data_IF_886586856286
#
_entry.id   IF_886586856286
#
_cell.length_a   1.000
_cell.length_b   1.000
_cell.length_c   1.000
_cell.angle_alpha   90.00
_cell.angle_beta   90.00
_cell.angle_gamma   90.00
#
_symmetry.space_group_name_H-M   'P 1'
#
loop_
_entity.id
_entity.type
_entity.pdbx_description
1 polymer ?
#
# COMPACT_ATOMS: atom_id res chain seq x y z
N UNK A 1 -14.42 -2.95 -16.51
CA UNK A 1 -14.74 -3.29 -14.87
C UNK A 1 -15.67 -1.51 -14.64
N UNK A 2 -16.11 -1.21 -13.29
CA UNK A 2 -16.64 -0.09 -13.33
C UNK A 2 -15.71 0.38 -12.16
N UNK A 3 -15.90 1.93 -11.72
CA UNK A 3 -15.10 2.54 -11.15
C UNK A 3 -15.20 2.39 -9.64
N UNK A 4 -14.47 2.10 -8.77
CA UNK A 4 -14.96 2.03 -7.41
C UNK A 4 -15.36 3.09 -6.31
N UNK A 5 -16.62 3.09 -5.37
CA UNK A 5 -16.72 3.96 -5.08
C UNK A 5 -16.19 4.94 -4.20
N UNK A 6 -16.60 6.17 -3.90
CA UNK A 6 -16.06 6.51 -2.69
C UNK A 6 -15.68 5.83 -1.16
N UNK A 7 -16.30 5.41 -0.95
CA UNK A 7 -16.51 4.37 0.26
C UNK A 7 -15.47 3.32 0.57
N UNK A 8 -15.17 2.58 -0.91
CA UNK A 8 -13.93 1.51 -1.30
C UNK A 8 -12.77 2.27 -1.29
N UNK A 9 -12.64 3.87 -1.79
CA UNK A 9 -11.19 4.28 -1.89
C UNK A 9 -10.60 4.47 -0.84
N UNK A 10 -11.46 5.37 -0.10
CA UNK A 10 -11.50 5.55 1.47
C UNK A 10 -10.83 4.42 2.32
N UNK A 11 -11.38 3.18 2.41
CA UNK A 11 -11.54 1.95 2.70
C UNK A 11 -9.94 1.18 2.32
N UNK A 12 -9.22 2.00 1.35
CA UNK A 12 -8.33 0.71 0.94
C UNK A 12 -7.07 1.31 2.08
N UNK A 13 -6.62 0.25 2.84
CA UNK A 13 -5.28 0.08 3.48
C UNK A 13 -3.86 0.14 3.06
N UNK A 14 -3.57 1.20 2.43
CA UNK A 14 -2.74 1.14 1.69
C UNK A 14 -1.18 1.00 2.49
N UNK A 15 -1.28 1.25 4.44
CA UNK A 15 -0.44 0.93 5.03
C UNK A 15 0.05 -0.28 5.41
N UNK A 16 -1.23 -1.51 5.79
CA UNK A 16 -1.34 -2.47 5.87
C UNK A 16 -0.70 -3.32 4.33
N UNK A 17 -1.06 -3.14 3.35
CA UNK A 17 -0.40 -3.70 1.78
C UNK A 17 1.37 -3.18 1.94
N UNK A 18 1.76 -2.18 2.55
CA UNK A 18 3.08 -1.90 2.51
C UNK A 18 3.92 -2.90 3.97
N UNK A 19 3.09 -3.20 4.85
CA UNK A 19 3.41 -3.84 5.93
C UNK A 19 3.76 -5.33 5.35
N UNK A 20 2.76 -5.53 4.48
CA UNK A 20 2.66 -7.12 4.24
C UNK A 20 4.07 -6.95 3.07
N UNK A 21 4.21 -6.21 2.35
CA UNK A 21 5.48 -5.98 1.31
C UNK A 21 6.62 -6.00 2.21
N UNK A 22 7.09 -5.06 3.19
CA UNK A 22 8.31 -5.64 3.99
C UNK A 22 8.31 -6.70 4.61
N UNK A 23 7.30 -7.32 5.58
CA UNK A 23 7.15 -8.99 5.86
C UNK A 23 7.54 -10.15 4.63
N UNK A 24 7.17 -10.30 3.88
CA UNK A 24 7.72 -10.93 2.58
C UNK A 24 9.53 -10.58 2.26
N UNK A 25 9.71 -9.53 2.29
CA UNK A 25 11.15 -9.37 1.87
C UNK A 25 12.61 -9.26 2.97
N UNK A 26 11.75 -9.18 4.20
CA UNK A 26 12.45 -9.31 5.60
C UNK A 26 12.51 -10.95 5.46
N UNK A 27 11.12 -11.69 5.55
CA UNK A 27 11.19 -13.27 5.30
C UNK A 27 12.43 -13.75 4.32
N UNK A 28 12.18 -13.33 3.12
CA UNK A 28 13.47 -13.67 2.13
C UNK A 28 15.05 -13.36 2.47
N UNK A 29 15.03 -12.43 3.03
CA UNK A 29 16.05 -12.59 3.26
C UNK A 29 16.61 -13.18 4.90
N UNK A 30 15.81 -13.38 5.41
CA UNK A 30 15.95 -14.36 6.48
C UNK A 30 16.17 -15.76 6.36
N UNK A 31 15.18 -16.27 4.59
CA UNK A 31 15.24 -17.52 4.45
C UNK A 31 16.85 -18.00 3.94
N UNK A 32 17.64 -16.98 3.14
CA UNK A 32 18.93 -16.56 2.53
C UNK A 32 19.80 -16.72 3.78
N UNK A 33 19.62 -16.25 5.04
CA UNK A 33 20.63 -15.98 5.88
C UNK A 33 20.84 -17.36 6.59
N UNK A 34 19.30 -17.73 6.93
CA UNK A 34 19.56 -19.26 7.27
C UNK A 34 20.31 -20.41 6.51
N UNK A 35 19.87 -20.50 5.70
CA UNK A 35 20.16 -21.12 4.26
C UNK A 35 21.54 -21.35 4.37
N UNK A 36 21.92 -19.64 4.15
CA UNK A 36 23.46 -19.99 3.96
C UNK A 36 24.25 -20.17 5.05
N UNK A 37 23.97 -20.06 6.37
CA UNK A 37 24.47 -20.58 7.63
C UNK A 37 24.24 -22.18 7.75
N UNK A 38 23.02 -22.61 6.95
CA UNK A 38 23.79 -24.48 6.81
C UNK A 38 24.64 -24.66 5.95
N UNK A 39 24.57 -23.97 5.04
CA UNK A 39 25.94 -24.32 3.81
C UNK A 39 27.36 -24.20 4.47
N UNK A 40 27.51 -22.89 5.15
CA UNK A 40 28.70 -22.78 6.09
C UNK A 40 28.93 -23.97 7.10
N UNK A 41 27.66 -24.33 8.19
CA UNK A 41 27.74 -25.28 9.26
C UNK A 41 28.23 -26.49 8.17
N UNK A 42 27.62 -27.00 7.02
CA UNK A 42 28.31 -28.03 6.28
C UNK A 42 29.66 -28.01 5.90
N UNK A 43 30.12 -26.87 5.44
CA UNK A 43 31.29 -26.77 4.95
C UNK A 43 32.81 -26.95 5.66
N UNK A 44 32.02 -26.42 6.95
CA UNK A 44 33.14 -26.35 8.83
C UNK A 44 32.81 -27.68 9.08
N UNK A 45 32.23 -28.50 8.70
CA UNK A 45 31.98 -30.03 9.19
C UNK A 45 33.01 -30.60 8.38
N UNK A 46 33.67 -30.32 7.33
CA UNK A 46 34.82 -30.59 6.45
C UNK A 46 36.01 -30.21 7.63
N UNK A 47 36.34 -31.96 8.06
CA UNK A 47 37.33 -31.95 8.96
C UNK A 47 37.35 -32.70 10.20
N UNK A 48 35.35 -33.04 10.67
CA UNK A 48 34.76 -33.59 11.35
C UNK A 48 35.05 -35.21 10.94
N UNK A 49 34.26 -35.01 9.75
CA UNK A 49 33.79 -35.98 9.22
C UNK A 49 34.17 -36.09 7.58
N UNK A 50 34.52 -37.48 7.10
CA UNK A 50 35.15 -37.30 6.03
C UNK A 50 34.72 -38.84 4.65
N UNK A 51 35.04 -38.02 4.02
CA UNK A 51 34.33 -39.33 2.46
C UNK A 51 32.75 -39.47 2.09
N UNK A 52 32.02 -40.47 1.38
CA UNK A 52 30.93 -40.39 1.00
C UNK A 52 29.89 -39.11 1.86
N UNK A 53 30.17 -39.21 2.98
CA UNK A 53 28.73 -38.45 3.78
C UNK A 53 29.22 -37.38 4.00
N UNK A 54 30.09 -36.68 3.63
CA UNK A 54 30.70 -35.21 3.83
C UNK A 54 30.10 -35.14 2.53
N UNK A 55 30.46 -35.46 1.49
CA UNK A 55 30.04 -34.68 -0.29
C UNK A 55 28.45 -35.03 0.50
N UNK A 56 27.57 -35.86 0.17
CA UNK A 56 26.35 -36.41 0.38
C UNK A 56 26.16 -34.86 1.19
N UNK A 57 26.23 -34.23 2.20
CA UNK A 57 25.87 -33.30 3.00
C UNK A 57 25.94 -32.21 2.52
N UNK A 58 27.10 -31.99 2.18
CA UNK A 58 27.62 -30.30 1.08
C UNK A 58 26.75 -30.26 0.00
N UNK A 59 26.32 -31.36 -0.74
CA UNK A 59 25.75 -31.58 -2.29
C UNK A 59 24.05 -31.30 -1.65
N UNK A 60 23.78 -31.64 -0.49
CA UNK A 60 22.04 -31.42 0.03
C UNK A 60 22.25 -29.67 0.57
N UNK A 61 23.34 -29.40 0.91
CA UNK A 61 22.86 -28.20 1.53
C UNK A 61 23.08 -27.02 0.48
N UNK A 62 24.05 -27.44 -0.55
CA UNK A 62 23.53 -26.78 -1.87
C UNK A 62 22.90 -26.63 -2.55
N UNK A 63 22.36 -27.93 -2.58
CA UNK A 63 20.69 -27.90 -3.73
C UNK A 63 19.64 -27.22 -2.75
N UNK A 64 19.37 -27.56 -1.24
CA UNK A 64 18.88 -26.68 -1.04
C UNK A 64 19.17 -25.11 -0.68
N UNK A 65 20.14 -24.73 -0.87
CA UNK A 65 20.60 -23.25 -0.88
C UNK A 65 20.14 -22.74 -2.38
N UNK A 66 20.25 -23.56 -3.82
CA UNK A 66 19.64 -23.20 -4.93
C UNK A 66 18.20 -23.02 -4.84
N UNK A 67 17.66 -24.02 -4.72
CA UNK A 67 15.87 -23.89 -4.12
C UNK A 67 15.06 -22.73 -3.25
N UNK A 68 16.18 -22.62 -2.27
CA UNK A 68 15.65 -21.36 -1.10
C UNK A 68 15.78 -19.68 -1.75
N UNK A 69 17.28 -19.65 -2.67
CA UNK A 69 17.71 -18.82 -3.20
C UNK A 69 16.61 -18.29 -4.32
N UNK A 70 15.85 -19.28 -4.65
CA UNK A 70 14.85 -19.33 -5.70
C UNK A 70 13.42 -18.52 -5.13
N UNK A 71 13.21 -19.58 -4.58
CA UNK A 71 12.11 -18.93 -3.53
C UNK A 71 11.72 -17.50 -3.24
N UNK A 72 13.32 -17.52 -2.32
CA UNK A 72 13.48 -15.78 -1.77
C UNK A 72 13.13 -14.57 -2.92
N UNK A 73 13.50 -15.08 -3.88
CA UNK A 73 13.63 -14.31 -5.07
C UNK A 73 12.15 -14.20 -5.74
N UNK A 74 11.79 -14.64 -5.48
CA UNK A 74 9.83 -14.89 -5.53
C UNK A 74 9.13 -14.16 -4.92
N UNK A 75 9.30 -14.42 -3.35
CA UNK A 75 9.16 -13.44 -2.41
C UNK A 75 9.46 -12.34 -2.16
N UNK A 76 10.42 -11.87 -2.70
CA UNK A 76 10.76 -10.66 -2.78
C UNK A 76 10.28 -9.96 -4.26
N UNK A 77 10.36 -10.31 -5.38
CA UNK A 77 9.29 -10.30 -6.45
C UNK A 77 7.77 -9.67 -6.11
N UNK A 78 7.36 -10.87 -5.44
CA UNK A 78 6.05 -10.38 -4.54
C UNK A 78 5.79 -9.50 -3.50
N UNK A 79 6.65 -9.01 -2.97
CA UNK A 79 6.74 -7.88 -2.01
C UNK A 79 7.14 -6.48 -2.73
N UNK A 80 7.67 -6.70 -3.76
CA UNK A 80 8.15 -5.35 -4.57
C UNK A 80 7.04 -4.98 -5.64
N UNK A 81 6.09 -5.71 -5.72
CA UNK A 81 4.55 -5.65 -6.43
C UNK A 81 3.75 -4.97 -5.75
N UNK A 82 3.79 -5.58 -4.17
CA UNK A 82 3.18 -4.98 -3.66
C UNK A 82 3.07 -3.86 -3.52
N UNK A 83 4.20 -3.54 -3.02
CA UNK A 83 5.44 -1.93 -2.34
C UNK A 83 5.01 -1.61 -3.65
N UNK A 84 5.33 -1.34 -4.61
CA UNK A 84 5.25 -0.98 -6.19
C UNK A 84 3.24 -0.39 -6.40
N UNK A 85 2.72 -0.98 -5.90
CA UNK A 85 1.03 -0.97 -6.34
C UNK A 85 0.70 0.07 -5.22
N UNK A 86 1.14 -0.01 -4.24
CA UNK A 86 0.65 0.72 -3.09
C UNK A 86 1.09 2.49 -3.16
N UNK A 87 2.26 2.68 -3.81
CA UNK A 87 3.02 3.61 -4.13
C UNK A 87 2.25 3.98 -5.69
N UNK A 88 2.01 3.63 -6.54
CA UNK A 88 1.18 3.70 -7.59
C UNK A 88 -0.06 4.88 -7.45
N UNK A 89 -1.09 4.07 -6.59
CA UNK A 89 -2.17 4.00 -6.09
C UNK A 89 -2.28 5.11 -5.38
N UNK A 90 -1.39 5.04 -4.32
CA UNK A 90 -1.48 6.41 -3.03
C UNK A 90 -1.79 7.66 -3.40
N UNK A 91 -1.29 7.91 -4.79
CA UNK A 91 -1.28 9.86 -4.74
C UNK A 91 -3.00 10.21 -5.55
N UNK A 92 -3.22 8.97 -6.44
CA UNK A 92 -4.71 9.45 -6.88
C UNK A 92 -5.62 8.68 -5.58
N UNK A 93 -5.34 7.82 -4.70
CA UNK A 93 -6.38 8.10 -3.30
C UNK A 93 -6.15 9.32 -2.62
N UNK A 94 -5.29 9.75 -2.34
CA UNK A 94 -5.21 11.00 -1.75
C UNK A 94 -5.51 12.44 -2.44
N UNK A 95 -5.15 12.02 -3.65
CA UNK A 95 -5.99 13.56 -4.20
C UNK A 95 -7.52 13.24 -4.13
N UNK A 96 -7.80 11.82 -4.73
CA UNK A 96 -9.44 12.10 -4.71
C UNK A 96 -10.38 12.16 -3.51
N UNK A 97 -10.01 12.02 -2.07
CA UNK A 97 -10.09 11.91 -1.21
C UNK A 97 -10.22 13.25 -0.42
N UNK A 98 -9.19 14.07 -0.98
CA UNK A 98 -8.71 15.50 -0.78
C UNK A 98 -9.52 16.78 -1.69
N UNK A 99 -10.12 16.32 -2.76
CA UNK A 99 -11.08 16.94 -3.29
C UNK A 99 -12.21 16.85 -2.83
N UNK A 100 -12.49 15.73 -2.28
CA UNK A 100 -13.87 15.40 -1.60
C UNK A 100 -13.91 16.44 -0.01
N UNK A 101 -12.77 16.07 0.42
CA UNK A 101 -12.78 17.27 1.44
C UNK A 101 -12.70 18.53 1.42
N UNK A 102 -12.46 19.17 0.27
CA UNK A 102 -12.63 20.34 -0.04
C UNK A 102 -13.76 20.81 -0.89
N UNK A 103 -14.49 19.82 -1.45
CA UNK A 103 -16.06 20.16 -1.67
C UNK A 103 -16.97 19.92 -0.98
N UNK A 104 -16.86 19.36 0.31
CA UNK A 104 -17.48 19.02 1.33
C UNK A 104 -17.16 20.14 2.63
N UNK A 105 -16.50 21.02 2.28
CA UNK A 105 -16.15 21.78 2.93
C UNK A 105 -16.82 23.99 2.41
N UNK A 106 -17.19 23.56 1.02
CA UNK A 106 -17.73 24.36 0.11
C UNK A 106 -19.19 24.19 0.20
N UNK A 107 -19.43 23.83 0.66
CA UNK A 107 -21.25 23.71 0.90
C UNK A 107 -21.37 22.62 -0.25
N UNK A 108 -20.75 21.65 -0.56
CA UNK A 108 -20.97 20.58 -1.37
C UNK A 108 -21.37 19.41 -0.64
N UNK A 109 -22.06 18.23 -1.19
CA UNK A 109 -22.19 17.11 -0.81
C UNK A 109 -21.76 16.08 -2.08
N UNK A 110 -20.76 15.19 -1.60
CA UNK A 110 -20.25 14.17 -2.59
C UNK A 110 -20.58 12.87 -2.09
N UNK A 111 -21.67 11.97 -2.58
CA UNK A 111 -22.17 10.62 -2.40
C UNK A 111 -20.88 9.76 -2.98
N UNK A 112 -21.85 8.34 -2.90
CA UNK A 112 -20.67 7.19 -2.76
C UNK A 112 -20.32 6.89 -4.30
N UNK A 113 -21.27 7.33 -5.45
CA UNK A 113 -20.76 7.04 -6.55
C UNK A 113 -20.34 8.25 -7.43
N UNK A 114 -19.53 9.26 -6.30
CA UNK A 114 -18.89 10.48 -7.32
C UNK A 114 -19.79 11.04 -7.43
N UNK A 115 -21.25 11.64 -7.43
CA UNK A 115 -22.01 12.55 -7.48
C UNK A 115 -21.99 13.65 -6.65
N UNK A 116 -21.82 14.79 -6.73
CA UNK A 116 -21.76 16.35 -6.75
C UNK A 116 -22.74 16.87 -6.20
N UNK A 117 -23.61 17.29 -4.88
CA UNK A 117 -24.61 18.03 -4.96
C UNK A 117 -24.32 19.36 -4.38
N UNK A 118 -24.63 20.18 -4.01
CA UNK A 118 -24.89 21.53 -3.71
C UNK A 118 -25.56 21.60 -2.22
N UNK A 119 -25.65 22.01 -1.57
CA UNK A 119 -26.19 22.14 -0.14
C UNK A 119 -26.62 23.43 0.07
N UNK A 120 -26.19 24.43 -0.43
CA UNK A 120 -26.54 25.40 -0.14
C UNK A 120 -27.89 26.01 -0.09
N UNK A 121 -28.94 26.96 0.79
CA UNK A 121 -29.47 26.87 0.73
C UNK A 121 -30.18 28.31 0.69
N UNK A 122 -30.19 28.29 -0.97
CA UNK A 122 -30.02 29.52 -1.44
C UNK A 122 -31.83 30.90 -0.77
N UNK A 123 -32.34 30.02 -0.36
CA UNK A 123 -33.89 30.73 0.32
C UNK A 123 -33.45 31.69 1.57
N UNK A 124 -32.53 31.98 1.88
CA UNK A 124 -31.99 32.78 3.31
C UNK A 124 -31.17 33.83 2.37
N UNK A 125 -30.48 33.98 1.26
CA UNK A 125 -29.46 34.39 0.74
C UNK A 125 -30.73 35.59 -0.13
N UNK A 126 -31.42 35.47 -0.68
CA UNK A 126 -32.67 36.49 -1.39
C UNK A 126 -33.29 37.07 0.24
N UNK A 127 -33.44 37.01 1.23
CA UNK A 127 -33.82 37.31 1.67
C UNK A 127 -33.30 39.14 3.14
N UNK A 128 -31.56 39.31 2.67
CA UNK A 128 -31.28 40.97 2.92
C UNK A 128 -31.77 41.51 2.21
N UNK A 129 -32.03 43.11 3.01
CA UNK A 129 -32.85 43.92 2.26
C UNK A 129 -32.41 45.11 1.58
N UNK A 130 -33.21 45.58 0.53
CA UNK A 130 -32.77 46.62 -0.10
C UNK A 130 -33.43 47.61 1.02
N UNK A 131 -32.37 48.01 1.94
CA UNK A 131 -32.31 49.25 2.58
C UNK A 131 -31.52 50.40 2.25
N UNK A 132 -31.71 51.26 0.75
CA UNK A 132 -31.24 52.33 0.59
C UNK A 132 -32.63 52.82 -0.40
N UNK A 133 -33.63 53.39 -0.21
CA UNK A 133 -34.51 54.71 -0.54
C UNK A 133 -34.68 55.51 -0.06
N UNK A 134 -33.63 56.67 0.39
CA UNK A 134 -33.89 57.97 0.81
C UNK A 134 -35.34 58.68 1.54
N UNK A 135 -35.18 58.53 2.77
CA UNK A 135 -36.01 60.18 3.07
C UNK A 135 -35.56 61.25 2.40
N UNK A 136 -36.31 61.83 1.33
CA UNK A 136 -36.37 63.36 1.33
C UNK A 136 -37.86 63.99 1.68
N UNK A 137 -37.34 64.96 2.34
CA UNK A 137 -38.55 65.87 3.01
C UNK A 137 -38.39 66.62 1.94
N UNK A 138 -39.94 67.63 1.16
CA UNK A 138 -40.31 68.66 1.15
C UNK A 138 -41.47 68.45 0.41
#
# INVERSE_FOLDING_TARGET
>A
MGRPSKSTVAGWNLSALRTQAAGLIDGASDLRTQTQTMLDAAQDAAGKWVGESQRACEQRALSDQAEINKLGSDIDRAGNILNNTANAISPNRSTALSRVDGLEQDDFRVDDDWSVHETRNYAGALQQPSRAALSTTH
#
